data_IF_336489181456
#
_entry.id   IF_336489181456
#
_cell.length_a   1.000
_cell.length_b   1.000
_cell.length_c   1.000
_cell.angle_alpha   90.00
_cell.angle_beta   90.00
_cell.angle_gamma   90.00
#
_symmetry.space_group_name_H-M   'P 1'
#
loop_
_entity.id
_entity.type
_entity.pdbx_description
1 polymer ?
#
# COMPACT_ATOMS: atom_id res chain seq x y z
N UNK A 1 -21.28 55.42 52.63
CA UNK A 1 -21.44 57.14 52.20
C UNK A 1 -22.17 56.46 50.45
N UNK A 2 -23.16 57.66 50.55
CA UNK A 2 -23.93 58.07 49.28
C UNK A 2 -23.48 57.15 47.93
N UNK A 3 -24.96 56.80 47.40
CA UNK A 3 -26.27 56.74 47.33
C UNK A 3 -27.25 57.60 46.92
N UNK A 4 -27.86 56.75 45.94
CA UNK A 4 -28.98 57.77 45.33
C UNK A 4 -28.30 57.89 43.31
N UNK A 5 -29.55 57.89 42.49
CA UNK A 5 -31.07 57.09 43.30
C UNK A 5 -31.18 56.98 41.08
N UNK A 6 -32.32 55.85 40.92
CA UNK A 6 -33.38 55.92 39.79
C UNK A 6 -33.50 56.70 39.12
N UNK A 7 -34.50 56.00 37.97
CA UNK A 7 -35.83 55.99 37.43
C UNK A 7 -35.85 55.10 36.44
N UNK A 8 -36.54 53.96 36.16
CA UNK A 8 -36.66 53.02 34.40
C UNK A 8 -37.89 53.83 33.85
N UNK A 9 -37.84 53.15 32.63
CA UNK A 9 -39.00 52.97 31.49
C UNK A 9 -39.19 52.01 30.53
N UNK A 10 -40.12 51.32 30.33
CA UNK A 10 -41.17 50.87 29.49
C UNK A 10 -40.17 49.79 27.96
N UNK A 11 -40.53 48.26 28.30
CA UNK A 11 -41.06 47.58 28.02
C UNK A 11 -41.35 46.92 26.29
N UNK A 12 -41.83 46.63 25.41
CA UNK A 12 -41.19 45.39 24.80
C UNK A 12 -41.78 44.69 23.79
N UNK A 13 -41.55 44.31 22.74
CA UNK A 13 -42.48 43.05 21.72
C UNK A 13 -41.59 41.81 21.51
N UNK A 14 -41.93 40.47 21.34
CA UNK A 14 -42.09 39.41 20.77
C UNK A 14 -43.05 39.58 19.87
N UNK A 15 -42.76 38.74 18.44
CA UNK A 15 -43.81 37.84 17.94
C UNK A 15 -43.25 36.97 16.56
N UNK A 16 -42.98 35.88 16.62
CA UNK A 16 -43.67 34.69 15.58
C UNK A 16 -44.34 35.20 14.53
N UNK A 17 -43.69 34.56 13.57
CA UNK A 17 -44.85 33.71 12.35
C UNK A 17 -45.50 33.42 10.80
N UNK A 18 -45.14 32.69 10.17
CA UNK A 18 -45.77 32.64 8.83
C UNK A 18 -45.36 33.46 7.34
N UNK A 19 -45.28 33.12 6.07
CA UNK A 19 -46.27 31.52 6.15
C UNK A 19 -45.37 31.53 4.13
N UNK A 20 -45.63 30.36 3.78
CA UNK A 20 -45.36 29.71 2.25
C UNK A 20 -46.08 30.29 0.92
N UNK A 21 -45.25 30.56 -0.06
CA UNK A 21 -46.03 30.57 -1.33
C UNK A 21 -44.63 29.85 -2.19
N UNK A 22 -44.49 29.16 -3.10
CA UNK A 22 -45.04 28.08 -3.78
C UNK A 22 -46.13 28.30 -4.82
N UNK A 23 -45.55 28.19 -6.37
CA UNK A 23 -46.42 27.84 -7.82
C UNK A 23 -45.42 28.61 -8.70
N UNK A 24 -44.75 28.11 -9.43
CA UNK A 24 -44.93 27.35 -10.51
C UNK A 24 -46.33 28.35 -12.20
N UNK A 25 -46.05 28.52 -13.59
CA UNK A 25 -45.43 27.22 -14.21
C UNK A 25 -45.29 28.23 -15.46
N UNK A 26 -44.58 27.73 -16.69
CA UNK A 26 -45.32 27.60 -18.18
C UNK A 26 -44.96 29.22 -19.15
N UNK A 27 -44.88 29.67 -19.77
CA UNK A 27 -44.56 28.87 -21.34
C UNK A 27 -43.88 29.81 -22.46
N UNK A 28 -42.97 29.51 -23.22
CA UNK A 28 -43.06 29.96 -24.22
C UNK A 28 -42.33 31.31 -25.26
N UNK A 29 -41.63 31.05 -26.25
CA UNK A 29 -41.77 32.12 -27.33
C UNK A 29 -41.18 33.41 -28.00
N UNK A 30 -40.22 33.89 -28.59
CA UNK A 30 -40.13 34.95 -29.46
C UNK A 30 -40.00 36.29 -28.92
N UNK A 31 -39.46 37.28 -29.82
CA UNK A 31 -38.44 37.37 -31.09
C UNK A 31 -38.43 38.56 -30.94
N UNK A 32 -36.86 38.67 -32.29
CA UNK A 32 -36.30 39.80 -32.69
C UNK A 32 -36.40 41.75 -31.76
N UNK A 33 -35.42 42.14 -32.53
CA UNK A 33 -34.81 43.56 -32.53
C UNK A 33 -35.13 44.78 -32.34
N UNK A 34 -34.02 45.69 -32.72
CA UNK A 34 -34.70 47.14 -32.45
C UNK A 34 -33.34 47.79 -31.10
N UNK A 35 -32.03 48.21 -31.02
CA UNK A 35 -32.13 49.46 -32.27
C UNK A 35 -32.19 50.79 -31.33
N UNK A 36 -31.20 51.48 -30.93
CA UNK A 36 -31.13 52.96 -31.18
C UNK A 36 -31.24 53.95 -29.95
N UNK A 37 -29.97 54.76 -29.61
CA UNK A 37 -30.40 56.09 -29.36
C UNK A 37 -30.32 56.39 -27.79
N UNK A 38 -29.51 56.84 -27.37
CA UNK A 38 -29.25 57.33 -25.90
C UNK A 38 -28.62 58.79 -25.66
N UNK A 39 -28.08 59.36 -27.00
CA UNK A 39 -27.59 60.88 -26.63
C UNK A 39 -26.11 61.16 -26.19
N UNK A 40 -25.56 61.16 -27.17
CA UNK A 40 -24.01 62.10 -27.10
C UNK A 40 -24.57 63.58 -26.31
N UNK A 41 -23.88 63.63 -25.25
CA UNK A 41 -23.24 64.65 -25.24
C UNK A 41 -22.13 64.74 -24.00
N UNK A 42 -20.75 65.51 -23.66
CA UNK A 42 -19.60 65.50 -22.87
C UNK A 42 -18.62 64.26 -23.45
N UNK A 43 -18.05 65.09 -24.67
CA UNK A 43 -17.04 64.55 -25.64
C UNK A 43 -16.40 65.98 -26.06
N UNK A 44 -16.03 66.68 -25.42
CA UNK A 44 -15.52 67.66 -25.47
C UNK A 44 -13.81 67.65 -23.69
N UNK A 45 -12.97 67.07 -23.99
CA UNK A 45 -11.58 67.85 -24.20
C UNK A 45 -10.83 68.65 -22.38
N UNK A 46 -10.34 68.15 -22.30
CA UNK A 46 -8.81 68.78 -21.40
C UNK A 46 -8.33 67.32 -20.60
N UNK A 47 -7.46 66.75 -21.43
CA UNK A 47 -5.83 66.71 -21.52
C UNK A 47 -5.10 66.36 -19.87
N UNK A 48 -4.05 65.32 -19.90
CA UNK A 48 -3.14 64.78 -18.64
C UNK A 48 -3.44 65.17 -17.32
N UNK A 49 -3.48 63.79 -16.79
CA UNK A 49 -2.71 63.12 -15.91
C UNK A 49 -2.66 61.99 -15.89
N UNK A 50 -1.61 61.65 -16.21
CA UNK A 50 -1.18 59.54 -15.81
C UNK A 50 -1.39 59.18 -14.36
N UNK A 51 -1.99 57.92 -14.72
CA UNK A 51 -2.07 56.99 -13.39
C UNK A 51 -1.54 56.37 -14.49
N UNK A 52 -0.14 55.90 -13.45
CA UNK A 52 0.26 54.44 -14.07
C UNK A 52 0.30 53.01 -13.87
N UNK A 53 -0.50 52.58 -14.39
CA UNK A 53 -1.27 50.67 -14.66
C UNK A 53 0.30 50.43 -13.79
N UNK A 54 -0.26 49.56 -12.99
CA UNK A 54 0.64 48.73 -12.49
C UNK A 54 0.02 47.59 -13.13
N UNK A 55 1.17 46.99 -14.19
CA UNK A 55 0.85 45.82 -14.66
C UNK A 55 1.08 44.82 -13.69
N UNK A 56 0.14 44.35 -12.92
CA UNK A 56 -0.06 43.17 -11.89
C UNK A 56 0.18 42.19 -12.92
N UNK A 57 1.15 41.39 -13.44
CA UNK A 57 1.35 40.37 -13.61
C UNK A 57 0.94 38.96 -13.53
N UNK A 58 -0.11 38.83 -13.29
CA UNK A 58 -0.71 37.43 -12.91
C UNK A 58 -0.76 36.77 -13.48
N UNK A 59 0.17 35.71 -13.16
CA UNK A 59 1.06 34.55 -14.18
C UNK A 59 -0.54 33.68 -14.49
N UNK A 60 -0.89 33.89 -15.83
CA UNK A 60 -2.11 32.75 -15.69
C UNK A 60 -1.65 31.12 -15.79
N UNK A 61 -1.88 30.81 -14.45
CA UNK A 61 -1.41 29.56 -13.76
C UNK A 61 -2.48 28.60 -15.15
N UNK A 62 -2.20 27.63 -15.54
CA UNK A 62 -3.01 26.93 -16.60
C UNK A 62 -3.92 25.72 -15.81
N UNK A 63 -5.14 25.87 -16.35
CA UNK A 63 -6.19 24.77 -15.60
C UNK A 63 -5.84 23.48 -14.66
N UNK A 64 -6.05 23.30 -13.55
CA UNK A 64 -5.44 22.29 -12.86
C UNK A 64 -6.07 20.67 -14.22
N UNK A 65 -7.30 20.26 -14.64
CA UNK A 65 -6.99 20.19 -16.00
C UNK A 65 -6.42 19.96 -17.30
N UNK A 66 -5.73 21.36 -17.56
CA UNK A 66 -4.96 21.55 -18.47
C UNK A 66 -3.55 20.75 -17.99
N UNK A 67 -2.99 21.05 -16.88
CA UNK A 67 -1.94 20.64 -16.33
C UNK A 67 -1.79 18.93 -15.75
N UNK A 68 -3.02 18.63 -15.70
CA UNK A 68 -2.95 16.91 -15.42
C UNK A 68 -3.13 16.41 -17.12
N UNK A 69 -3.94 17.28 -17.78
CA UNK A 69 -3.58 16.52 -19.70
C UNK A 69 -2.27 16.51 -19.85
N UNK A 70 -1.35 18.06 -19.64
CA UNK A 70 -0.06 17.84 -20.19
C UNK A 70 1.05 16.79 -19.06
N UNK A 71 0.76 16.79 -17.90
CA UNK A 71 1.40 15.95 -17.02
C UNK A 71 1.26 14.13 -17.78
N UNK A 72 -0.36 13.63 -18.10
CA UNK A 72 -0.74 12.61 -18.70
C UNK A 72 0.56 12.67 -20.44
N UNK A 73 0.50 13.81 -21.01
CA UNK A 73 1.18 12.87 -21.92
C UNK A 73 2.50 13.15 -21.97
N UNK A 74 2.94 13.97 -21.29
CA UNK A 74 4.63 13.87 -20.59
C UNK A 74 4.93 12.52 -19.85
N UNK A 75 4.00 11.42 -19.25
CA UNK A 75 4.17 10.62 -19.08
C UNK A 75 3.99 9.47 -20.68
N UNK A 76 3.16 9.21 -21.10
CA UNK A 76 3.10 8.29 -22.17
C UNK A 76 4.00 8.92 -23.09
N UNK A 77 4.85 10.24 -23.74
CA UNK A 77 5.91 10.50 -24.37
C UNK A 77 7.23 9.84 -23.17
N UNK A 78 7.40 10.10 -22.40
CA UNK A 78 8.08 9.13 -21.74
C UNK A 78 8.42 7.76 -21.92
N UNK A 79 7.43 6.89 -21.28
CA UNK A 79 6.86 5.92 -22.12
C UNK A 79 7.28 5.12 -22.86
N UNK A 80 6.98 5.78 -23.89
CA UNK A 80 7.02 5.95 -25.61
C UNK A 80 8.33 6.27 -25.79
N UNK A 81 9.31 6.37 -25.56
CA UNK A 81 11.00 6.85 -25.28
C UNK A 81 11.17 5.94 -24.57
N UNK A 82 10.84 5.77 -23.68
CA UNK A 82 11.88 4.20 -22.55
C UNK A 82 11.45 2.61 -23.67
N UNK A 83 9.84 2.60 -24.01
CA UNK A 83 9.82 1.11 -24.71
C UNK A 83 10.61 1.60 -26.22
N UNK A 84 10.51 2.25 -26.92
CA UNK A 84 11.51 2.48 -27.99
C UNK A 84 12.96 2.42 -27.78
N UNK A 85 13.62 3.12 -26.53
CA UNK A 85 14.74 2.74 -26.72
C UNK A 85 15.45 1.48 -25.97
N UNK A 86 14.64 1.23 -24.92
CA UNK A 86 14.71 -0.69 -24.76
C UNK A 86 14.57 -1.38 -26.01
N UNK A 87 13.37 -1.39 -26.39
CA UNK A 87 13.79 -2.00 -28.03
C UNK A 87 14.71 -2.18 -29.18
N UNK A 88 15.04 -1.21 -29.17
CA UNK A 88 16.20 -0.94 -30.22
C UNK A 88 17.54 -1.46 -29.41
N UNK A 89 17.48 -1.04 -28.45
CA UNK A 89 18.52 -1.76 -27.44
C UNK A 89 18.80 -3.64 -27.27
N UNK A 90 17.85 -3.87 -27.27
CA UNK A 90 17.61 -5.63 -27.04
C UNK A 90 17.49 -5.81 -28.28
N UNK A 91 17.00 -5.22 -29.72
CA UNK A 91 17.06 -5.77 -31.14
C UNK A 91 18.63 -6.00 -31.62
N UNK A 92 19.98 -4.58 -31.48
CA UNK A 92 20.85 -4.94 -31.51
C UNK A 92 21.84 -5.93 -30.96
N UNK A 93 21.42 -6.47 -30.10
CA UNK A 93 22.07 -7.41 -29.53
C UNK A 93 21.86 -8.73 -30.24
N UNK A 94 22.72 -9.87 -30.16
CA UNK A 94 23.31 -11.14 -31.17
C UNK A 94 22.08 -11.89 -30.23
N UNK A 95 21.15 -12.87 -31.09
CA UNK A 95 20.12 -13.24 -30.96
C UNK A 95 20.32 -14.29 -29.41
N UNK A 96 21.40 -14.96 -29.50
CA UNK A 96 21.91 -15.87 -28.38
C UNK A 96 22.32 -15.06 -26.72
N UNK A 97 21.95 -14.35 -26.90
CA UNK A 97 22.52 -12.96 -26.13
C UNK A 97 21.18 -12.10 -25.42
N UNK A 98 20.29 -12.07 -26.32
CA UNK A 98 19.11 -11.41 -25.83
C UNK A 98 18.84 -12.18 -24.63
N UNK A 99 18.12 -13.47 -24.60
CA UNK A 99 17.31 -14.15 -23.72
C UNK A 99 17.96 -13.86 -22.15
N UNK A 100 19.48 -14.00 -22.12
CA UNK A 100 20.27 -13.77 -21.19
C UNK A 100 20.35 -12.41 -20.48
N UNK A 101 20.38 -11.90 -21.23
CA UNK A 101 20.75 -10.30 -20.97
C UNK A 101 19.29 -9.89 -20.62
N UNK A 102 18.01 -9.89 -20.67
CA UNK A 102 16.61 -9.84 -20.21
C UNK A 102 16.47 -10.64 -19.33
N UNK A 103 17.18 -11.71 -18.68
CA UNK A 103 17.21 -12.09 -17.13
C UNK A 103 18.06 -11.20 -16.47
N UNK A 104 18.95 -10.92 -16.50
CA UNK A 104 20.28 -9.83 -16.09
C UNK A 104 19.12 -8.64 -15.48
N UNK A 105 18.91 -8.28 -16.59
CA UNK A 105 18.48 -6.82 -16.54
C UNK A 105 16.98 -7.36 -15.78
N UNK A 106 16.25 -8.26 -15.92
CA UNK A 106 14.84 -8.57 -14.75
C UNK A 106 15.45 -8.66 -13.30
N UNK A 107 16.54 -9.54 -13.50
CA UNK A 107 16.85 -9.99 -11.98
C UNK A 107 16.89 -8.58 -10.87
N UNK A 108 18.16 -7.74 -11.59
CA UNK A 108 18.67 -6.44 -11.06
C UNK A 108 17.16 -5.64 -10.40
N UNK A 109 16.27 -5.46 -11.42
CA UNK A 109 15.13 -4.30 -11.44
C UNK A 109 13.85 -4.50 -10.58
N UNK A 110 13.57 -6.04 -10.91
CA UNK A 110 12.28 -7.07 -10.60
C UNK A 110 11.97 -6.36 -8.53
N UNK A 111 12.80 -6.57 -7.96
CA UNK A 111 12.61 -6.23 -6.41
C UNK A 111 12.05 -4.74 -6.67
N UNK A 112 12.43 -3.64 -7.44
CA UNK A 112 12.71 -2.49 -6.95
C UNK A 112 10.81 -2.43 -7.75
N UNK A 113 10.72 -3.14 -8.71
CA UNK A 113 9.56 -3.00 -9.83
C UNK A 113 8.06 -3.56 -9.20
N UNK A 114 8.65 -4.90 -8.54
CA UNK A 114 7.70 -5.52 -7.91
C UNK A 114 7.00 -4.29 -5.94
N UNK A 115 8.50 -3.88 -5.71
CA UNK A 115 8.22 -2.67 -4.45
C UNK A 115 7.09 -2.09 -4.20
N UNK A 116 7.36 -1.13 -6.05
CA UNK A 116 7.15 -0.46 -6.64
C UNK A 116 5.37 -0.49 -6.76
N UNK A 117 4.73 -1.73 -7.58
CA UNK A 117 3.42 -2.44 -7.32
C UNK A 117 3.25 -2.11 -6.07
N UNK A 118 3.29 -2.57 -5.12
CA UNK A 118 2.86 -2.60 -3.35
C UNK A 118 2.83 -1.27 -2.58
N UNK A 119 3.46 -0.41 -2.83
CA UNK A 119 3.31 0.87 -3.15
C UNK A 119 2.02 1.59 -3.95
N UNK A 120 2.01 1.53 -5.13
CA UNK A 120 0.70 1.51 -5.54
C UNK A 120 -0.77 1.24 -4.95
N UNK A 121 -0.58 0.03 -5.34
CA UNK A 121 -1.75 -1.30 -4.01
C UNK A 121 -2.11 -0.58 -2.91
N UNK A 122 -0.80 0.19 -2.16
CA UNK A 122 -0.49 0.72 -0.75
C UNK A 122 -2.07 1.76 -0.76
N UNK A 123 -1.08 2.54 -1.57
CA UNK A 123 -2.19 4.22 -2.03
C UNK A 123 -3.54 3.46 -2.13
N UNK A 124 -4.35 2.84 -2.88
CA UNK A 124 -5.44 2.06 -3.37
C UNK A 124 -5.93 2.34 -2.05
N UNK A 125 -5.38 0.90 -0.60
CA UNK A 125 -6.06 0.75 0.23
C UNK A 125 -6.19 2.20 1.03
N UNK A 126 -5.27 2.80 1.24
CA UNK A 126 -5.34 4.49 1.90
C UNK A 126 -6.23 5.11 1.19
N UNK A 127 -6.74 5.09 0.11
CA UNK A 127 -7.68 5.88 -0.48
C UNK A 127 -9.13 5.42 -0.22
N UNK A 128 -9.42 4.12 -0.65
CA UNK A 128 -10.62 3.28 0.19
C UNK A 128 -11.09 3.44 1.64
N UNK A 129 -9.90 3.67 1.76
CA UNK A 129 -10.07 3.84 3.81
C UNK A 129 -10.54 5.52 4.21
N UNK A 130 -9.56 6.32 3.60
CA UNK A 130 -10.57 7.35 3.39
C UNK A 130 -11.57 7.69 3.06
N UNK A 131 -11.95 7.18 2.07
CA UNK A 131 -13.17 7.39 1.38
C UNK A 131 -14.58 6.50 2.33
N UNK A 132 -14.18 5.39 3.03
CA UNK A 132 -15.19 4.88 3.78
C UNK A 132 -15.16 5.29 5.27
N UNK A 133 -14.54 6.42 5.52
CA UNK A 133 -14.40 6.98 7.02
C UNK A 133 -13.65 5.92 8.31
N UNK A 134 -12.65 5.12 7.47
CA UNK A 134 -11.70 4.52 8.31
C UNK A 134 -10.40 5.45 8.78
N UNK A 135 -10.27 5.39 10.19
CA UNK A 135 -9.51 6.29 10.86
C UNK A 135 -7.82 5.39 10.72
N UNK A 136 -7.47 5.05 9.87
CA UNK A 136 -6.09 3.96 10.05
C UNK A 136 -4.92 4.35 10.60
N UNK A 137 -5.08 5.85 10.84
CA UNK A 137 -4.18 6.90 11.15
C UNK A 137 -3.73 6.04 13.15
N UNK A 138 -5.19 6.15 13.43
CA UNK A 138 -5.36 5.49 15.06
C UNK A 138 -5.33 4.02 15.00
N UNK A 139 -5.65 3.30 14.15
CA UNK A 139 -5.28 1.62 13.63
C UNK A 139 -3.70 1.41 14.01
N UNK A 140 -3.00 2.07 13.01
CA UNK A 140 -1.42 2.06 12.80
C UNK A 140 -0.63 3.03 13.60
N UNK A 141 -1.13 3.91 15.07
CA UNK A 141 -0.50 4.70 15.51
C UNK A 141 0.87 5.52 14.74
N UNK A 142 -0.35 6.09 13.66
CA UNK A 142 0.59 7.09 12.79
C UNK A 142 0.53 9.00 13.59
N UNK A 143 1.45 9.08 13.30
CA UNK A 143 1.33 10.72 13.63
C UNK A 143 0.65 11.71 12.91
N UNK A 144 0.38 12.80 13.52
CA UNK A 144 -0.52 13.68 12.74
C UNK A 144 0.24 13.90 11.19
N UNK A 145 1.99 14.23 10.95
CA UNK A 145 2.42 14.23 9.42
C UNK A 145 2.47 12.97 9.05
N UNK A 146 1.17 12.02 9.05
CA UNK A 146 1.41 11.11 8.31
C UNK A 146 0.79 11.00 6.63
N UNK A 147 1.58 10.02 5.62
CA UNK A 147 1.30 10.31 4.48
C UNK A 147 -0.13 10.04 4.03
N UNK A 148 -0.92 10.78 3.42
CA UNK A 148 -1.99 10.18 2.70
C UNK A 148 -1.70 9.54 1.47
N UNK A 149 -3.25 8.99 1.10
CA UNK A 149 -3.10 7.93 -0.20
C UNK A 149 -2.20 9.38 -1.41
N UNK A 150 -2.81 10.39 -1.60
CA UNK A 150 -2.26 11.23 -2.56
C UNK A 150 -0.32 11.31 -2.62
N UNK A 151 0.09 11.35 -1.33
CA UNK A 151 1.64 11.37 -1.31
C UNK A 151 2.43 10.15 -1.45
N UNK A 152 1.64 8.93 -0.87
CA UNK A 152 1.97 7.39 -1.34
C UNK A 152 1.99 7.33 -3.34
N UNK A 153 0.94 8.05 -3.28
CA UNK A 153 0.86 7.70 -5.39
C UNK A 153 2.13 8.63 -5.52
N UNK A 154 2.37 9.80 -4.88
CA UNK A 154 3.22 10.71 -5.67
C UNK A 154 4.36 9.66 -5.51
N UNK A 155 4.58 9.26 -4.64
CA UNK A 155 6.20 8.40 -4.11
C UNK A 155 5.88 7.34 -5.18
N UNK A 156 5.07 6.33 -5.61
CA UNK A 156 4.69 5.85 -6.24
C UNK A 156 4.87 6.09 -7.88
N UNK A 157 4.49 7.23 -8.23
CA UNK A 157 4.31 7.77 -9.71
C UNK A 157 6.18 8.11 -9.61
N UNK A 158 7.27 8.41 -8.63
CA UNK A 158 8.64 8.52 -8.84
C UNK A 158 9.19 7.27 -9.14
N UNK A 159 8.58 6.34 -8.51
CA UNK A 159 9.26 4.63 -7.99
C UNK A 159 9.36 4.57 -9.82
N UNK A 160 7.70 4.61 -10.19
CA UNK A 160 7.17 4.76 -11.54
C UNK A 160 8.05 5.15 -12.58
N UNK A 161 8.61 6.33 -12.55
CA UNK A 161 9.54 7.01 -13.65
C UNK A 161 11.06 6.53 -13.42
N UNK A 162 11.83 6.68 -11.94
CA UNK A 162 13.27 6.19 -11.64
C UNK A 162 13.40 4.72 -11.83
N UNK A 163 12.94 3.40 -11.76
CA UNK A 163 13.27 2.18 -11.82
C UNK A 163 12.82 1.87 -13.21
N UNK A 164 12.15 2.48 -14.28
CA UNK A 164 12.38 1.91 -15.36
C UNK A 164 12.81 2.86 -16.20
N UNK A 165 13.61 4.06 -16.15
CA UNK A 165 14.38 4.90 -16.89
C UNK A 165 16.00 4.33 -15.88
N UNK A 166 16.30 3.76 -15.32
CA UNK A 166 17.55 3.54 -14.69
C UNK A 166 17.57 2.27 -15.51
N UNK A 167 16.58 0.83 -15.99
CA UNK A 167 16.51 0.09 -16.76
C UNK A 167 17.02 0.28 -17.99
N UNK A 168 15.93 1.66 -18.71
CA UNK A 168 16.53 1.87 -19.91
C UNK A 168 17.55 1.67 -20.26
N UNK A 169 18.28 3.08 -19.48
CA UNK A 169 19.86 3.08 -19.34
C UNK A 169 20.64 1.89 -19.46
N UNK A 170 20.02 0.96 -18.04
CA UNK A 170 21.38 0.03 -18.30
C UNK A 170 21.64 -0.80 -19.82
N UNK A 171 19.91 -1.02 -20.04
CA UNK A 171 19.85 -1.86 -21.49
C UNK A 171 20.65 -0.66 -22.90
N UNK A 172 20.34 0.11 -22.75
CA UNK A 172 21.56 1.21 -23.36
C UNK A 172 22.78 1.19 -23.62
N UNK A 173 23.38 1.65 -22.58
CA UNK A 173 24.66 1.38 -21.95
C UNK A 173 25.06 -0.09 -22.24
N UNK A 174 24.80 -0.72 -21.95
CA UNK A 174 24.98 -2.56 -22.44
C UNK A 174 25.06 -2.72 -23.85
N UNK A 175 24.21 -2.59 -24.50
CA UNK A 175 23.98 -2.64 -25.93
C UNK A 175 24.80 -1.81 -26.75
N UNK A 176 25.32 -0.92 -26.44
CA UNK A 176 26.43 -0.16 -27.14
C UNK A 176 27.74 -0.12 -26.19
N UNK A 177 28.16 -1.53 -25.52
CA UNK A 177 29.71 -1.96 -25.17
C UNK A 177 29.79 -1.14 -24.23
N UNK A 178 28.87 -0.42 -23.44
CA UNK A 178 29.77 0.40 -22.17
C UNK A 178 29.35 -0.08 -20.72
N UNK A 179 29.65 -1.41 -20.54
CA UNK A 179 29.56 -2.20 -19.44
C UNK A 179 29.99 -1.28 -18.33
N UNK A 180 30.72 -0.94 -17.98
CA UNK A 180 31.12 -0.17 -16.63
C UNK A 180 29.67 0.64 -16.18
N UNK A 181 29.45 1.74 -16.98
CA UNK A 181 28.60 2.55 -17.09
C UNK A 181 27.09 1.65 -16.86
N UNK A 182 26.68 0.56 -17.81
CA UNK A 182 26.12 -0.11 -16.89
C UNK A 182 25.86 -0.55 -15.83
N UNK A 183 26.45 -1.12 -15.20
CA UNK A 183 26.83 -1.93 -14.20
C UNK A 183 26.71 -0.81 -12.83
N UNK A 184 26.94 0.21 -13.02
CA UNK A 184 27.07 1.17 -12.38
C UNK A 184 25.45 1.63 -12.11
N UNK A 185 24.43 1.61 -12.89
CA UNK A 185 22.85 1.88 -13.28
C UNK A 185 22.02 1.20 -11.93
N UNK A 186 22.24 0.01 -11.74
CA UNK A 186 21.35 -0.42 -10.51
C UNK A 186 22.29 -0.13 -9.13
N UNK A 187 23.82 -0.06 -9.26
CA UNK A 187 24.11 -0.08 -7.84
C UNK A 187 23.47 1.60 -7.52
N UNK A 188 23.90 2.53 -8.45
CA UNK A 188 23.69 4.10 -7.66
C UNK A 188 22.28 3.96 -8.03
N UNK A 189 20.96 3.19 -7.74
CA UNK A 189 19.50 3.37 -7.70
C UNK A 189 19.56 2.57 -6.81
N UNK A 190 20.21 1.57 -5.74
CA UNK A 190 19.74 0.78 -4.86
C UNK A 190 20.13 1.62 -3.87
N UNK A 191 21.92 2.70 -3.74
CA UNK A 191 22.64 3.08 -3.12
C UNK A 191 21.50 4.60 -2.82
N UNK A 192 20.85 5.29 -3.62
CA UNK A 192 20.23 6.10 -3.60
C UNK A 192 18.75 5.97 -3.03
N UNK A 193 18.26 4.99 -2.79
CA UNK A 193 17.11 4.81 -2.65
C UNK A 193 17.14 4.51 -0.85
N UNK A 194 18.17 3.48 -0.62
CA UNK A 194 18.84 3.49 0.83
C UNK A 194 19.64 4.95 1.31
N UNK A 195 20.04 5.30 0.65
CA UNK A 195 20.53 7.05 0.95
C UNK A 195 19.05 7.73 1.01
N UNK A 196 18.21 7.98 0.94
CA UNK A 196 16.63 8.65 0.85
C UNK A 196 16.39 7.95 2.07
N UNK A 197 16.29 6.83 2.24
CA UNK A 197 15.40 6.36 3.59
C UNK A 197 16.22 6.53 4.43
N UNK A 198 17.49 6.18 4.95
CA UNK A 198 18.35 6.97 5.88
C UNK A 198 18.52 8.32 6.23
N UNK A 199 18.15 8.95 5.51
CA UNK A 199 18.43 10.60 5.51
C UNK A 199 17.93 11.29 6.51
N UNK A 200 18.77 11.68 7.48
CA UNK A 200 18.36 12.27 8.90
C UNK A 200 17.75 13.66 8.81
N UNK A 201 17.77 14.18 7.93
CA UNK A 201 16.94 15.65 7.83
C UNK A 201 15.21 15.46 7.56
N UNK A 202 14.69 16.75 7.18
CA UNK A 202 13.11 16.54 7.13
C UNK A 202 12.96 17.03 5.39
N UNK A 203 13.38 16.21 4.70
CA UNK A 203 13.48 15.93 3.70
C UNK A 203 13.11 14.79 2.76
N UNK A 204 11.86 14.57 1.63
CA UNK A 204 11.12 13.15 1.54
C UNK A 204 10.47 12.50 2.98
N UNK A 205 10.02 13.41 3.61
CA UNK A 205 8.73 13.29 4.42
C UNK A 205 8.85 12.18 5.64
N UNK A 206 10.29 12.76 6.46
CA UNK A 206 11.42 12.00 7.88
C UNK A 206 10.17 11.32 8.46
N UNK A 207 8.87 11.71 9.40
CA UNK A 207 7.80 11.12 10.00
C UNK A 207 7.72 9.53 9.87
N UNK A 208 7.42 9.40 8.04
CA UNK A 208 7.37 8.27 7.73
C UNK A 208 8.16 7.30 7.35
N UNK A 209 9.58 7.72 6.53
CA UNK A 209 10.74 7.28 6.58
C UNK A 209 11.08 6.60 7.80
N UNK A 210 10.89 7.33 8.82
CA UNK A 210 11.43 6.61 10.57
C UNK A 210 10.56 5.94 11.38
N UNK A 211 9.31 6.04 11.04
CA UNK A 211 8.32 5.27 11.33
C UNK A 211 8.30 4.28 10.63
N UNK A 212 8.65 3.45 9.09
CA UNK A 212 9.36 2.41 8.81
C UNK A 212 10.02 1.77 8.64
N UNK A 213 11.52 2.65 8.60
CA UNK A 213 12.72 1.86 9.35
C UNK A 213 12.46 1.35 10.77
N UNK A 214 11.93 2.62 11.66
CA UNK A 214 11.38 1.84 13.27
C UNK A 214 11.14 0.61 13.19
N UNK A 215 9.55 0.72 12.21
CA UNK A 215 8.73 -0.69 12.85
C UNK A 215 9.33 -1.85 11.58
N UNK A 216 10.65 -1.90 10.52
CA UNK A 216 11.38 -3.31 9.93
C UNK A 216 12.40 -3.55 11.33
N UNK A 217 12.87 -2.49 11.81
CA UNK A 217 13.39 -2.68 12.93
C UNK A 217 13.08 -3.88 14.42
N UNK A 218 11.90 -2.91 14.76
CA UNK A 218 10.65 -4.43 15.83
C UNK A 218 10.72 -5.56 14.96
N UNK A 219 10.00 -5.41 13.57
CA UNK A 219 10.10 -6.57 13.32
C UNK A 219 11.16 -7.79 12.85
N UNK A 220 12.82 -7.42 12.98
CA UNK A 220 13.78 -8.07 12.79
C UNK A 220 13.77 -8.69 14.31
N UNK A 221 13.81 -7.33 15.83
CA UNK A 221 14.06 -7.37 16.69
C UNK A 221 12.90 -7.41 17.57
N UNK A 222 12.30 -8.65 17.84
CA UNK A 222 10.94 -8.40 18.03
C UNK A 222 10.76 -8.89 19.90
N UNK A 223 11.83 -7.20 20.38
CA UNK A 223 12.39 -7.11 22.27
C UNK A 223 11.09 -5.97 22.66
N UNK A 224 9.68 -5.67 22.38
CA UNK A 224 8.81 -5.13 22.74
C UNK A 224 7.72 -5.86 22.17
N UNK A 225 6.55 -6.10 23.23
CA UNK A 225 5.38 -6.14 23.03
C UNK A 225 4.67 -6.19 21.21
N UNK A 226 4.39 -6.73 20.58
CA UNK A 226 4.22 -6.70 19.06
C UNK A 226 2.94 -5.43 18.80
N UNK A 227 2.94 -4.24 18.40
CA UNK A 227 2.52 -3.65 17.51
C UNK A 227 1.19 -4.25 16.67
N UNK A 228 0.13 -3.74 15.94
CA UNK A 228 -0.96 -3.90 15.27
C UNK A 228 0.26 -4.10 13.37
N UNK A 229 0.95 -2.81 13.71
CA UNK A 229 1.59 -1.85 12.52
C UNK A 229 2.90 -3.24 12.57
N UNK A 230 3.31 -3.73 13.47
CA UNK A 230 4.40 -4.59 13.40
C UNK A 230 4.27 -5.95 12.68
N UNK A 231 2.29 -6.61 13.48
CA UNK A 231 2.57 -7.70 12.65
C UNK A 231 1.74 -7.59 10.80
N UNK A 232 1.51 -6.58 10.96
CA UNK A 232 1.15 -6.07 9.21
C UNK A 232 1.91 -5.77 8.53
N UNK A 233 3.03 -5.08 8.86
CA UNK A 233 4.23 -5.02 7.75
C UNK A 233 4.88 -6.25 7.92
N UNK A 234 5.02 -6.83 8.70
CA UNK A 234 5.47 -8.17 8.47
C UNK A 234 4.80 -9.60 7.57
N UNK A 235 3.59 -9.30 7.64
CA UNK A 235 2.64 -9.76 6.79
C UNK A 235 2.81 -9.78 5.15
N UNK A 236 2.67 -8.10 5.46
CA UNK A 236 3.42 -7.85 4.08
C UNK A 236 4.20 -8.40 3.50
N UNK A 237 5.69 -8.34 3.85
CA UNK A 237 6.93 -8.92 3.83
C UNK A 237 7.05 -10.37 3.72
N UNK A 238 6.04 -11.07 4.09
CA UNK A 238 6.04 -12.50 3.92
C UNK A 238 5.48 -12.66 2.47
N UNK A 239 4.79 -11.80 1.78
CA UNK A 239 4.33 -11.87 0.54
C UNK A 239 4.94 -11.40 -0.38
N UNK A 240 6.07 -10.91 -0.20
CA UNK A 240 7.23 -10.23 -0.42
C UNK A 240 8.49 -11.14 -0.59
N UNK A 241 8.67 -12.30 -0.39
CA UNK A 241 9.33 -12.95 0.32
C UNK A 241 10.31 -13.53 -1.62
N UNK A 242 9.75 -13.33 -2.67
CA UNK A 242 10.44 -13.36 -3.72
C UNK A 242 11.34 -12.07 -4.13
N UNK A 243 10.98 -11.20 -3.23
CA UNK A 243 11.47 -9.78 -3.26
C UNK A 243 12.98 -9.95 -2.81
N UNK A 244 12.65 -10.26 -1.48
CA UNK A 244 14.00 -10.71 -0.57
C UNK A 244 15.00 -11.12 -1.47
N UNK A 245 14.65 -11.92 -2.00
CA UNK A 245 15.61 -13.44 -2.88
C UNK A 245 16.15 -12.61 -4.20
N UNK A 246 15.24 -11.64 -5.09
CA UNK A 246 15.98 -11.38 -6.15
C UNK A 246 16.85 -10.17 -5.24
N UNK A 247 16.48 -9.51 -4.57
CA UNK A 247 17.11 -8.56 -3.87
C UNK A 247 18.52 -9.17 -3.34
N UNK A 248 18.64 -10.06 -2.57
CA UNK A 248 19.98 -11.18 -2.17
C UNK A 248 20.73 -11.41 -2.75
N UNK A 249 20.16 -11.53 -4.57
CA UNK A 249 21.06 -12.24 -4.95
C UNK A 249 21.73 -11.03 -6.18
N UNK A 250 20.90 -10.04 -6.17
CA UNK A 250 21.45 -8.60 -7.02
C UNK A 250 22.52 -8.02 -6.10
N UNK A 251 22.00 -7.80 -4.75
CA UNK A 251 23.16 -7.59 -4.26
C UNK A 251 24.61 -8.35 -3.75
N UNK A 252 24.17 -9.54 -3.73
CA UNK A 252 25.48 -10.44 -3.96
C UNK A 252 26.34 -9.84 -5.57
N UNK A 253 25.58 -10.14 -6.29
CA UNK A 253 26.34 -9.61 -7.58
C UNK A 253 26.66 -8.22 -7.87
N UNK A 254 26.36 -6.96 -7.23
CA UNK A 254 27.06 -6.01 -6.77
C UNK A 254 27.82 -5.68 -6.27
N UNK A 255 27.81 -6.41 -5.10
CA UNK A 255 29.26 -6.74 -4.01
C UNK A 255 30.53 -7.12 -4.33
N UNK A 256 29.70 -8.39 -5.23
CA UNK A 256 31.03 -8.92 -6.00
C UNK A 256 31.75 -8.39 -7.15
N UNK A 257 30.98 -7.34 -7.53
CA UNK A 257 31.68 -6.52 -8.49
C UNK A 257 31.26 -7.74 -10.25
N UNK A 258 30.03 -8.46 -10.07
CA UNK A 258 30.05 -9.82 -10.82
C UNK A 258 28.65 -8.79 -12.10
N UNK A 259 27.83 -7.89 -11.74
CA UNK A 259 27.17 -7.01 -12.66
C UNK A 259 27.43 -6.36 -13.62
N UNK A 260 26.73 -7.06 -15.32
CA UNK A 260 27.24 -7.12 -16.56
C UNK A 260 28.31 -8.02 -16.86
N UNK A 261 28.91 -8.66 -15.94
CA UNK A 261 30.17 -9.79 -16.53
C UNK A 261 29.70 -10.66 -17.29
N UNK A 262 31.00 -11.18 -18.35
CA UNK A 262 30.33 -12.39 -19.07
C UNK A 262 30.87 -13.56 -17.95
N UNK A 263 31.15 -13.26 -17.11
CA UNK A 263 31.41 -14.55 -16.01
C UNK A 263 30.36 -15.42 -15.63
N UNK A 264 28.97 -15.50 -16.26
CA UNK A 264 28.20 -16.11 -16.21
C UNK A 264 28.20 -17.68 -16.59
N UNK A 265 29.38 -18.45 -17.37
CA UNK A 265 29.68 -19.05 -17.76
C UNK A 265 30.74 -20.24 -16.47
N UNK A 266 30.45 -19.48 -15.22
CA UNK A 266 31.15 -20.55 -14.20
C UNK A 266 29.65 -20.26 -13.33
N UNK A 267 29.17 -21.80 -13.29
CA UNK A 267 28.44 -21.89 -12.61
C UNK A 267 28.53 -22.08 -11.06
N UNK A 268 29.85 -22.13 -10.78
CA UNK A 268 30.37 -22.16 -9.15
C UNK A 268 30.67 -20.69 -8.84
N UNK A 269 30.09 -19.81 -9.18
CA UNK A 269 30.50 -18.60 -8.62
C UNK A 269 29.59 -18.05 -7.23
N UNK A 270 30.00 -17.28 -6.49
CA UNK A 270 29.85 -17.13 -5.14
C UNK A 270 28.13 -16.87 -4.95
N UNK A 271 27.56 -16.33 -6.17
CA UNK A 271 26.61 -15.66 -6.00
C UNK A 271 25.25 -16.85 -7.09
N UNK A 272 26.16 -17.89 -7.00
CA UNK A 272 25.48 -19.07 -8.19
C UNK A 272 23.71 -19.76 -7.52
N UNK A 273 23.49 -20.21 -8.46
CA UNK A 273 22.07 -21.20 -7.89
C UNK A 273 22.08 -22.09 -6.88
N UNK A 274 23.27 -22.39 -6.25
CA UNK A 274 23.25 -22.83 -5.01
C UNK A 274 23.54 -22.73 -3.76
N UNK A 275 23.14 -21.36 -4.05
CA UNK A 275 23.92 -20.66 -2.37
C UNK A 275 22.70 -20.70 -1.85
N UNK A 276 23.34 -21.04 -0.58
CA UNK A 276 22.24 -21.16 0.82
C UNK A 276 21.67 -19.67 0.99
N UNK A 277 22.10 -18.82 0.70
CA UNK A 277 21.65 -17.33 0.87
C UNK A 277 20.37 -16.71 0.44
N UNK A 278 20.00 -18.02 -0.82
CA UNK A 278 18.65 -17.95 -1.58
C UNK A 278 17.52 -18.14 -0.55
N UNK A 279 17.67 -19.78 -0.22
CA UNK A 279 16.64 -20.42 0.71
C UNK A 279 16.17 -19.25 2.31
N UNK A 280 17.65 -19.11 2.67
CA UNK A 280 17.29 -18.01 3.80
C UNK A 280 16.92 -16.65 3.72
N UNK A 281 16.55 -15.91 2.63
CA UNK A 281 16.56 -14.94 2.37
C UNK A 281 14.90 -15.40 1.96
N UNK A 282 14.83 -16.21 1.29
CA UNK A 282 13.08 -16.54 1.12
C UNK A 282 12.87 -16.97 2.60
N UNK A 283 12.93 -17.64 3.28
CA UNK A 283 12.30 -17.87 5.20
C UNK A 283 12.59 -17.22 5.68
N UNK A 284 13.49 -16.10 5.51
CA UNK A 284 13.57 -14.93 6.43
C UNK A 284 11.90 -14.14 7.12
N UNK A 285 11.57 -13.64 6.48
CA UNK A 285 10.14 -12.93 6.42
C UNK A 285 9.29 -14.01 7.11
N UNK A 286 9.22 -15.27 7.37
CA UNK A 286 8.09 -16.32 8.13
C UNK A 286 9.24 -16.26 9.13
N UNK A 287 10.63 -16.56 9.12
CA UNK A 287 11.03 -16.25 10.57
C UNK A 287 10.58 -15.58 11.64
N UNK A 288 11.12 -14.08 10.90
CA UNK A 288 10.14 -12.41 11.32
C UNK A 288 8.86 -12.74 12.11
N UNK A 289 7.74 -13.28 11.42
CA UNK A 289 6.53 -13.73 11.67
C UNK A 289 6.54 -14.78 13.18
N UNK A 290 7.20 -15.60 12.76
CA UNK A 290 6.71 -16.98 13.36
C UNK A 290 7.91 -16.50 15.08
N UNK A 291 9.22 -15.68 14.93
CA UNK A 291 9.47 -14.96 16.39
C UNK A 291 8.63 -14.00 16.94
N UNK A 292 7.77 -12.81 16.24
CA UNK A 292 6.56 -12.02 16.46
C UNK A 292 5.73 -12.87 17.65
N UNK A 293 4.95 -13.99 16.80
CA UNK A 293 4.41 -15.00 17.14
C UNK A 293 3.87 -15.54 18.29
N UNK A 294 5.71 -16.27 18.33
CA UNK A 294 6.14 -16.40 19.64
C UNK A 294 6.62 -15.83 20.67
N UNK A 295 7.01 -14.50 20.76
CA UNK A 295 7.25 -13.39 21.37
C UNK A 295 5.40 -12.67 22.44
N UNK A 296 4.54 -12.64 21.44
CA UNK A 296 3.27 -12.79 21.49
C UNK A 296 2.49 -13.89 22.64
N UNK A 297 2.61 -14.96 22.31
CA UNK A 297 2.40 -15.69 22.52
C UNK A 297 2.86 -15.89 24.39
N UNK A 298 4.68 -15.58 24.61
CA UNK A 298 5.28 -15.12 25.94
C UNK A 298 4.64 -14.11 26.40
N UNK A 299 4.08 -13.26 25.62
CA UNK A 299 3.50 -11.96 26.50
C UNK A 299 2.21 -11.99 26.78
N UNK A 300 1.60 -12.95 26.49
CA UNK A 300 -0.29 -12.61 26.60
C UNK A 300 -0.50 -14.02 27.18
N UNK A 301 0.33 -15.14 26.98
CA UNK A 301 -0.52 -16.33 27.10
C UNK A 301 -1.38 -17.51 25.94
N UNK A 302 -2.15 -16.35 25.02
CA UNK A 302 -3.01 -16.63 24.24
C UNK A 302 -2.43 -18.02 23.32
N UNK A 303 -3.20 -19.03 23.60
CA UNK A 303 -2.66 -20.14 22.49
C UNK A 303 -3.32 -20.24 21.14
N UNK A 304 -4.04 -19.34 20.65
CA UNK A 304 -4.15 -18.49 19.34
C UNK A 304 -2.97 -18.27 18.99
N UNK A 305 -2.23 -17.73 19.54
CA UNK A 305 -0.67 -16.82 18.50
C UNK A 305 0.40 -18.41 18.60
N UNK A 306 0.57 -19.08 19.56
CA UNK A 306 1.03 -20.24 18.77
C UNK A 306 0.72 -20.60 18.05
N UNK A 307 -0.48 -20.90 17.68
CA UNK A 307 -0.83 -21.69 16.31
C UNK A 307 -0.97 -20.95 15.17
N UNK A 308 -0.80 -19.06 15.52
CA UNK A 308 -0.10 -18.20 14.13
C UNK A 308 1.07 -18.87 13.65
N UNK A 309 1.92 -19.00 14.59
CA UNK A 309 3.43 -19.52 14.73
C UNK A 309 3.45 -20.68 14.04
N UNK A 310 2.77 -21.67 14.62
CA UNK A 310 2.90 -22.93 13.46
C UNK A 310 2.25 -23.08 12.49
N UNK A 311 1.45 -22.07 11.79
CA UNK A 311 1.61 -21.56 9.82
C UNK A 311 2.75 -21.17 9.26
N UNK A 312 3.08 -20.30 10.26
CA UNK A 312 4.55 -19.90 9.46
C UNK A 312 5.49 -20.61 9.81
N UNK A 313 5.73 -21.99 10.43
CA UNK A 313 6.63 -22.47 10.29
C UNK A 313 6.54 -23.56 9.56
N UNK A 314 4.97 -24.08 8.75
CA UNK A 314 4.63 -24.89 7.75
C UNK A 314 5.50 -24.11 6.34
N UNK A 315 5.73 -22.94 6.21
CA UNK A 315 6.30 -22.23 5.00
C UNK A 315 8.12 -22.94 4.87
N UNK A 316 8.74 -22.94 6.36
CA UNK A 316 10.14 -23.57 6.28
C UNK A 316 10.69 -24.58 5.26
N UNK A 317 9.47 -26.03 5.52
CA UNK A 317 10.26 -27.06 4.96
C UNK A 317 9.82 -26.95 3.68
N UNK A 318 9.02 -26.21 2.73
CA UNK A 318 8.35 -25.93 1.22
C UNK A 318 9.55 -24.95 0.67
N UNK A 319 10.40 -24.06 1.55
CA UNK A 319 11.42 -23.58 1.05
C UNK A 319 12.79 -24.48 1.02
N UNK A 320 12.84 -24.90 1.83
CA UNK A 320 14.30 -25.72 1.89
C UNK A 320 14.22 -26.94 1.12
N UNK A 321 13.07 -27.65 1.45
CA UNK A 321 12.93 -29.01 0.17
C UNK A 321 12.92 -28.55 -1.46
N UNK A 322 12.52 -26.91 -1.81
CA UNK A 322 12.71 -26.51 -2.55
C UNK A 322 13.86 -26.19 -3.25
N UNK A 323 14.92 -26.10 -2.07
CA UNK A 323 16.58 -25.43 -2.69
C UNK A 323 17.10 -26.98 -2.75
N UNK A 324 16.69 -27.95 -1.76
CA UNK A 324 17.27 -28.97 -1.94
C UNK A 324 17.56 -29.58 -3.21
N UNK A 325 16.54 -29.39 -4.14
CA UNK A 325 16.91 -29.87 -5.74
C UNK A 325 18.04 -30.30 -6.25
N UNK A 326 18.62 -28.39 -6.14
CA UNK A 326 19.95 -28.23 -6.32
C UNK A 326 21.04 -29.06 -6.14
N UNK A 327 20.64 -29.62 -4.74
CA UNK A 327 21.95 -30.30 -3.85
C UNK A 327 21.69 -31.94 -3.60
N UNK A 328 21.02 -32.12 -4.50
CA UNK A 328 20.63 -34.05 -4.42
C UNK A 328 20.30 -34.34 -5.83
N UNK A 329 20.45 -35.73 -6.47
CA UNK A 329 20.61 -36.37 -7.09
C UNK A 329 19.01 -36.78 -7.22
N UNK A 330 18.72 -36.71 -8.67
CA UNK A 330 17.73 -36.83 -9.70
C UNK A 330 16.67 -37.81 -9.41
N UNK A 331 17.09 -38.99 -8.51
CA UNK A 331 16.16 -40.08 -8.44
C UNK A 331 16.49 -40.26 -6.94
N UNK A 332 16.95 -39.26 -6.15
CA UNK A 332 16.45 -38.91 -4.80
C UNK A 332 15.55 -38.10 -4.80
N UNK A 333 15.59 -36.99 -5.53
CA UNK A 333 14.84 -35.81 -5.61
C UNK A 333 13.32 -36.11 -6.57
N UNK A 334 13.17 -37.60 -6.90
CA UNK A 334 11.81 -37.76 -7.77
C UNK A 334 11.18 -38.39 -6.86
N UNK A 335 11.93 -39.33 -6.17
CA UNK A 335 11.35 -40.43 -5.61
C UNK A 335 10.90 -39.91 -3.61
N UNK A 336 11.33 -39.09 -3.06
CA UNK A 336 11.62 -38.86 -1.79
C UNK A 336 11.08 -37.31 -1.88
N UNK A 337 12.65 -36.24 -1.83
CA UNK A 337 11.91 -35.05 -1.80
C UNK A 337 10.43 -34.27 -2.48
N UNK A 338 10.24 -34.53 -3.54
CA UNK A 338 9.39 -34.19 -4.28
C UNK A 338 8.05 -33.66 -4.06
N UNK A 339 7.92 -35.41 -3.84
CA UNK A 339 6.53 -35.98 -2.62
C UNK A 339 6.46 -35.50 -1.15
N UNK A 340 7.69 -35.43 -0.34
CA UNK A 340 7.44 -34.59 0.81
C UNK A 340 7.50 -32.83 0.35
N UNK A 341 8.01 -31.77 -0.54
CA UNK A 341 7.72 -30.89 -0.84
C UNK A 341 6.26 -31.21 -1.10
N UNK A 342 5.64 -31.52 -2.40
CA UNK A 342 4.20 -31.42 -2.36
C UNK A 342 3.59 -30.71 -1.35
N UNK A 343 3.82 -32.35 -0.12
CA UNK A 343 2.77 -32.49 1.07
C UNK A 343 2.99 -31.20 1.78
N UNK A 344 4.40 -30.55 1.77
CA UNK A 344 4.37 -29.76 2.78
C UNK A 344 3.72 -28.46 2.14
N UNK A 345 3.53 -28.08 0.26
CA UNK A 345 3.44 -27.34 -0.01
C UNK A 345 1.62 -27.14 0.40
N UNK A 346 0.87 -28.88 0.16
CA UNK A 346 -0.62 -28.43 0.66
C UNK A 346 -0.80 -28.19 1.60
N UNK A 347 0.01 -28.80 2.63
CA UNK A 347 -0.12 -28.60 3.93
C UNK A 347 -0.10 -27.21 4.47
N UNK A 348 0.69 -26.29 4.02
CA UNK A 348 1.00 -24.90 4.13
C UNK A 348 -0.26 -24.11 3.60
N UNK A 349 -0.70 -24.50 2.42
CA UNK A 349 -1.39 -23.66 1.67
C UNK A 349 -2.85 -23.87 1.88
N UNK A 350 -2.95 -25.09 2.38
CA UNK A 350 -4.76 -25.70 3.20
C UNK A 350 -4.66 -24.61 4.52
N UNK A 351 -3.54 -24.88 5.77
CA UNK A 351 -3.44 -24.31 6.86
C UNK A 351 -3.42 -22.55 6.80
N UNK A 352 -2.46 -21.78 6.01
CA UNK A 352 -2.75 -20.75 5.83
C UNK A 352 -3.68 -20.06 5.17
N UNK A 353 -4.90 -21.02 4.02
CA UNK A 353 -5.89 -20.73 3.88
C UNK A 353 -6.81 -20.39 4.46
N UNK A 354 -6.95 -21.78 5.57
CA UNK A 354 -7.70 -21.67 6.27
C UNK A 354 -7.93 -20.61 7.49
N UNK A 355 -6.38 -20.08 7.93
CA UNK A 355 -5.96 -19.02 8.63
C UNK A 355 -6.84 -17.79 8.47
N UNK A 356 -6.18 -17.11 6.52
CA UNK A 356 -6.88 -16.13 6.29
C UNK A 356 -8.38 -16.07 6.34
N UNK A 357 -9.24 -16.99 5.74
CA UNK A 357 -10.83 -17.31 6.16
C UNK A 357 -11.04 -17.03 7.83
N UNK A 358 -10.51 -17.93 8.52
CA UNK A 358 -11.50 -17.46 9.83
C UNK A 358 -10.72 -16.66 10.52
N UNK A 359 -9.50 -16.35 10.53
CA UNK A 359 -9.23 -15.67 11.88
C UNK A 359 -8.92 -14.09 11.24
N UNK A 360 -8.08 -13.79 10.34
CA UNK A 360 -7.67 -12.63 9.48
C UNK A 360 -9.00 -11.54 9.08
N UNK A 361 -9.93 -12.13 8.39
CA UNK A 361 -11.24 -12.04 7.60
C UNK A 361 -12.44 -11.84 8.49
N UNK A 362 -12.20 -13.13 10.02
CA UNK A 362 -12.89 -13.38 10.60
C UNK A 362 -14.13 -14.21 10.27
N UNK A 363 -14.34 -15.01 9.36
CA UNK A 363 -15.14 -15.33 8.35
C UNK A 363 -15.81 -16.68 9.06
N UNK A 364 -15.25 -16.48 10.72
CA UNK A 364 -15.98 -17.79 11.19
C UNK A 364 -17.50 -17.87 11.23
N UNK A 365 -17.95 -16.97 11.56
CA UNK A 365 -19.60 -17.07 11.61
C UNK A 365 -20.43 -17.51 10.58
N UNK A 366 -19.81 -18.45 9.60
CA UNK A 366 -20.68 -19.08 8.69
C UNK A 366 -21.77 -19.87 9.41
N UNK A 367 -21.91 -20.44 10.83
CA UNK A 367 -22.72 -20.70 11.65
C UNK A 367 -23.83 -20.10 12.28
N UNK A 368 -23.66 -18.87 12.18
CA UNK A 368 -24.73 -17.45 12.52
C UNK A 368 -24.85 -16.54 11.36
N UNK A 369 -25.70 -17.20 9.87
CA UNK A 369 -26.27 -16.46 9.10
C UNK A 369 -26.14 -14.91 9.85
N UNK A 370 -25.51 -13.97 8.70
CA UNK A 370 -25.44 -12.61 8.50
C UNK A 370 -26.00 -12.08 9.95
N UNK A 371 -24.21 -11.74 10.66
CA UNK A 371 -24.71 -11.10 12.25
C UNK A 371 -24.23 -9.76 12.11
N UNK A 372 -24.61 -8.98 11.01
CA UNK A 372 -24.64 -7.69 10.86
C UNK A 372 -24.50 -7.11 11.80
N UNK A 373 -23.61 -6.95 12.70
CA UNK A 373 -24.12 -5.38 13.95
C UNK A 373 -23.16 -4.64 13.61
N UNK A 374 -24.26 -3.96 12.93
CA UNK A 374 -24.13 -2.01 12.25
C UNK A 374 -22.76 -2.33 10.99
N UNK A 375 -23.38 -2.40 9.74
CA UNK A 375 -21.93 -2.17 8.96
C UNK A 375 -21.35 -0.81 8.83
N UNK A 376 -20.13 -0.86 9.07
CA UNK A 376 -19.17 0.31 8.64
C UNK A 376 -19.30 0.34 6.95
N UNK A 377 -19.05 1.44 6.22
CA UNK A 377 -19.45 1.68 5.25
C UNK A 377 -18.30 0.83 4.39
N UNK A 378 -16.99 0.46 5.02
CA UNK A 378 -15.90 -0.45 4.22
C UNK A 378 -16.82 -1.92 4.13
N UNK A 379 -17.67 -2.57 5.68
CA UNK A 379 -18.19 -3.54 5.26
C UNK A 379 -19.39 -3.79 4.10
N UNK A 380 -20.12 -2.66 4.29
CA UNK A 380 -21.08 -2.49 3.04
C UNK A 380 -20.79 -2.70 1.54
N UNK A 381 -19.40 -1.97 1.44
CA UNK A 381 -18.64 -1.63 0.20
C UNK A 381 -17.90 -3.45 0.52
N UNK A 382 -17.86 -3.98 0.78
CA UNK A 382 -17.02 -5.59 0.90
C UNK A 382 -17.85 -6.75 0.49
N UNK A 383 -19.10 -6.39 1.62
CA UNK A 383 -19.53 -7.45 1.78
C UNK A 383 -21.14 -7.64 1.15
N UNK A 384 -21.71 -6.31 0.81
CA UNK A 384 -22.81 -5.78 0.25
C UNK A 384 -23.33 -6.20 -1.00
N UNK A 385 -21.89 -6.90 -1.83
CA UNK A 385 -21.81 -7.38 -3.24
C UNK A 385 -21.37 -9.14 -2.93
N UNK A 386 -22.20 -9.80 -2.77
CA UNK A 386 -21.94 -11.48 -2.64
C UNK A 386 -20.73 -12.02 -3.63
N UNK A 387 -20.60 -11.53 -4.99
CA UNK A 387 -19.94 -11.67 -5.77
C UNK A 387 -18.39 -11.82 -5.70
N UNK A 388 -18.20 -10.59 -4.85
CA UNK A 388 -17.14 -9.88 -4.58
C UNK A 388 -16.36 -10.83 -3.14
N UNK A 389 -17.36 -11.18 -2.72
CA UNK A 389 -16.80 -12.08 -1.41
C UNK A 389 -16.49 -13.37 -1.91
N UNK A 390 -17.19 -14.09 -2.50
CA UNK A 390 -16.79 -15.54 -3.11
C UNK A 390 -15.57 -15.28 -4.17
N UNK A 391 -15.15 -13.88 -4.73
CA UNK A 391 -14.72 -13.80 -5.75
C UNK A 391 -13.15 -13.96 -4.73
N UNK A 392 -13.02 -12.95 -4.11
CA UNK A 392 -12.07 -12.99 -2.60
C UNK A 392 -11.49 -14.21 -1.78
N UNK A 393 -12.57 -14.99 -1.70
CA UNK A 393 -12.35 -16.75 -1.27
C UNK A 393 -11.61 -17.63 -2.22
N UNK A 394 -11.95 -17.21 -3.56
CA UNK A 394 -11.66 -18.47 -4.49
C UNK A 394 -10.72 -17.93 -5.10
N UNK A 395 -9.80 -16.71 -4.91
CA UNK A 395 -8.90 -15.94 -6.05
C UNK A 395 -7.61 -16.23 -4.78
N UNK A 396 -8.00 -15.91 -3.43
CA UNK A 396 -7.14 -16.76 -2.78
C UNK A 396 -6.78 -17.45 -2.33
N UNK A 397 -7.86 -18.59 -2.53
CA UNK A 397 -7.16 -20.03 -2.59
C UNK A 397 -6.35 -20.38 -3.94
N UNK A 398 -6.61 -19.69 -5.19
CA UNK A 398 -6.03 -20.40 -6.33
C UNK A 398 -4.59 -19.24 -6.05
N UNK A 399 -4.41 -18.32 -5.61
CA UNK A 399 -3.33 -17.96 -5.66
C UNK A 399 -2.30 -18.08 -4.45
N UNK A 400 -2.66 -18.59 -3.18
CA UNK A 400 -1.90 -19.87 -2.33
C UNK A 400 -1.20 -20.83 -2.62
N UNK A 401 -1.97 -21.53 -3.93
CA UNK A 401 -1.32 -22.53 -4.67
C UNK A 401 -0.28 -22.30 -5.84
N UNK A 402 -0.55 -20.88 -6.20
CA UNK A 402 0.58 -20.43 -7.03
C UNK A 402 1.80 -19.76 -6.40
N UNK A 403 1.61 -19.65 -5.28
CA UNK A 403 2.79 -19.63 -4.08
C UNK A 403 3.71 -20.38 -4.34
N UNK A 404 3.34 -21.89 -4.26
CA UNK A 404 4.44 -22.73 -3.81
C UNK A 404 4.82 -23.19 -5.65
N UNK A 405 3.90 -22.89 -6.69
CA UNK A 405 4.92 -22.82 -7.45
C UNK A 405 5.35 -22.22 -8.50
N UNK A 406 5.68 -21.13 -7.79
CA UNK A 406 6.98 -19.78 -8.13
C UNK A 406 8.28 -20.16 -7.99
N UNK A 407 8.21 -21.03 -6.53
CA UNK A 407 9.32 -21.88 -6.27
C UNK A 407 9.83 -23.65 -6.81
N UNK A 408 9.19 -23.64 -7.77
CA UNK A 408 9.14 -24.69 -8.51
C UNK A 408 10.92 -24.41 -10.00
N UNK A 409 11.77 -25.23 -9.72
CA UNK A 409 12.97 -25.25 -10.56
C UNK A 409 12.57 -25.05 -12.12
N UNK A 410 11.77 -25.38 -12.28
CA UNK A 410 10.96 -24.83 -13.79
C UNK A 410 10.40 -23.70 -14.36
N UNK A 411 9.99 -23.06 -13.53
CA UNK A 411 9.93 -21.51 -14.16
C UNK A 411 11.17 -20.93 -13.53
N UNK A 412 12.25 -20.88 -13.56
CA UNK A 412 13.56 -19.61 -12.88
C UNK A 412 14.16 -19.52 -14.29
N UNK A 413 13.79 -20.16 -15.36
CA UNK A 413 14.04 -19.83 -16.64
C UNK A 413 13.10 -18.51 -17.15
N UNK A 414 11.95 -19.06 -17.03
CA UNK A 414 10.77 -17.81 -17.62
C UNK A 414 10.66 -16.92 -16.63
N UNK A 415 11.62 -15.70 -16.27
CA UNK A 415 11.27 -14.39 -15.81
C UNK A 415 9.93 -14.10 -15.55
N UNK A 416 9.27 -13.80 -16.87
CA UNK A 416 7.94 -12.87 -16.78
C UNK A 416 6.88 -13.76 -16.32
N UNK A 417 6.95 -15.46 -15.86
CA UNK A 417 6.44 -16.29 -15.34
C UNK A 417 6.50 -15.46 -14.08
N UNK A 418 7.91 -15.99 -13.08
CA UNK A 418 8.09 -15.48 -11.75
C UNK A 418 7.74 -14.36 -11.48
N UNK A 419 7.72 -13.13 -12.42
CA UNK A 419 7.19 -11.90 -12.02
C UNK A 419 6.05 -11.85 -11.95
N UNK A 420 4.96 -12.04 -12.84
CA UNK A 420 3.59 -12.35 -13.26
C UNK A 420 3.03 -13.05 -11.34
N UNK A 421 3.48 -14.35 -10.81
CA UNK A 421 3.43 -14.88 -9.86
C UNK A 421 3.62 -13.88 -8.67
N UNK A 422 4.66 -13.77 -8.20
CA UNK A 422 5.38 -12.64 -7.20
C UNK A 422 4.23 -11.73 -7.58
N UNK A 423 4.01 -10.60 -8.63
CA UNK A 423 3.07 -9.70 -8.28
C UNK A 423 1.33 -10.36 -8.13
N UNK A 424 1.27 -11.48 -8.73
CA UNK A 424 -0.11 -11.83 -8.19
C UNK A 424 -0.49 -12.09 -6.57
N UNK A 425 1.15 -12.42 -6.13
CA UNK A 425 1.09 -12.69 -4.45
C UNK A 425 0.85 -11.63 -3.82
N UNK A 426 2.07 -10.21 -4.25
CA UNK A 426 1.20 -8.70 -3.96
C UNK A 426 -0.08 -8.45 -3.99
N UNK A 427 -0.87 -8.95 -4.98
CA UNK A 427 -2.50 -8.44 -5.38
C UNK A 427 -3.16 -9.39 -4.26
N UNK A 428 -3.19 -10.68 -3.82
CA UNK A 428 -3.05 -11.43 -3.04
C UNK A 428 -3.32 -10.33 -1.23
N UNK A 429 -2.08 -10.13 -1.10
CA UNK A 429 -2.10 -9.65 0.10
C UNK A 429 -2.62 -8.32 -0.32
N UNK A 430 -2.89 -7.59 -1.06
CA UNK A 430 -3.53 -6.22 -1.27
C UNK A 430 -5.37 -6.39 -0.82
N UNK A 431 -5.78 -7.89 -1.48
CA UNK A 431 -6.98 -7.98 -1.82
C UNK A 431 -7.53 -7.89 0.44
N UNK A 432 -6.24 -9.24 1.18
CA UNK A 432 -5.95 -9.32 2.97
C UNK A 432 -6.50 -7.92 3.64
N UNK A 433 -5.59 -7.10 3.15
CA UNK A 433 -5.07 -5.93 4.30
C UNK A 433 -6.71 -4.75 3.58
N UNK A 434 -7.43 -5.33 3.27
CA UNK A 434 -9.12 -4.56 3.37
C UNK A 434 -10.02 -5.51 4.48
N UNK A 435 -10.05 -6.13 4.68
CA UNK A 435 -10.37 -7.41 5.60
C UNK A 435 -9.77 -7.51 6.76
N UNK A 436 -8.48 -7.18 6.96
CA UNK A 436 -7.84 -7.51 8.28
C UNK A 436 -7.92 -6.02 8.63
N UNK A 437 -7.91 -5.22 8.22
CA UNK A 437 -8.35 -4.01 8.58
C UNK A 437 -9.60 -3.33 9.07
N UNK A 438 -11.00 -4.28 8.36
CA UNK A 438 -11.96 -4.05 8.99
C UNK A 438 -12.34 -4.81 10.41
N UNK A 439 -11.32 -5.62 10.60
CA UNK A 439 -11.82 -6.85 11.78
C UNK A 439 -10.95 -6.10 12.27
N UNK A 440 -9.90 -5.54 12.57
CA UNK A 440 -9.33 -4.39 13.82
C UNK A 440 -10.15 -3.78 13.93
N UNK A 441 -10.93 -2.71 13.41
CA UNK A 441 -11.68 -1.62 13.38
C UNK A 441 -12.79 -2.29 14.03
N UNK A 442 -13.44 -3.62 13.74
CA UNK A 442 -14.36 -4.37 14.64
C UNK A 442 -14.24 -4.77 15.91
N UNK A 443 -12.89 -5.15 16.03
CA UNK A 443 -12.31 -5.21 17.59
C UNK A 443 -12.17 -4.03 18.13
N UNK A 444 -11.82 -2.70 18.01
CA UNK A 444 -11.60 -1.90 18.76
C UNK A 444 -13.29 -0.94 18.83
N UNK A 445 -13.97 -1.11 18.16
CA UNK A 445 -15.40 -0.89 18.45
C UNK A 445 -15.92 -1.75 19.04
N UNK A 446 -15.82 -2.75 19.32
CA UNK A 446 -16.45 -3.82 20.74
C UNK A 446 -15.68 -3.44 21.47
N UNK A 447 -14.22 -3.07 21.93
CA UNK A 447 -13.67 -2.97 23.01
C UNK A 447 -14.59 -1.92 23.86
N UNK A 448 -14.28 -0.29 22.98
CA UNK A 448 -15.11 0.58 23.38
C UNK A 448 -16.51 0.31 23.72
N UNK A 449 -16.96 0.06 22.90
CA UNK A 449 -18.77 -0.73 23.69
C UNK A 449 -18.98 -1.39 25.07
N UNK A 450 -17.51 -2.25 25.16
CA UNK A 450 -17.57 -2.96 26.39
C UNK A 450 -17.05 -2.06 27.58
N UNK A 451 -16.44 -0.77 27.66
CA UNK A 451 -15.66 0.15 28.24
C UNK A 451 -16.92 1.44 28.51
N UNK A 452 -17.80 1.89 27.75
CA UNK A 452 -19.27 2.45 28.01
C UNK A 452 -20.08 2.27 28.95
N UNK A 453 -20.57 0.79 29.01
CA UNK A 453 -21.40 0.18 29.79
C UNK A 453 -21.53 0.46 31.74
N UNK A 454 -20.28 0.77 31.93
CA UNK A 454 -19.94 0.49 33.07
C UNK A 454 -19.54 2.19 34.13
N UNK A 455 -19.26 3.00 33.11
CA UNK A 455 -18.69 4.77 33.42
C UNK A 455 -20.57 5.79 33.75
N UNK A 456 -20.93 5.32 33.02
CA UNK A 456 -22.32 5.67 32.97
C UNK A 456 -23.55 5.71 33.18
N UNK A 457 -24.22 5.11 34.07
CA UNK A 457 -25.55 5.15 34.94
C UNK A 457 -25.38 6.01 35.96
N UNK A 458 -25.75 7.09 36.02
CA UNK A 458 -26.14 7.88 37.34
C UNK A 458 -27.71 7.49 37.50
N UNK A 459 -27.54 6.86 38.93
CA UNK A 459 -28.54 6.54 39.63
C UNK A 459 -29.48 7.68 40.04
N UNK A 460 -30.07 8.12 38.75
CA UNK A 460 -31.11 9.23 39.05
C UNK A 460 -32.58 8.84 40.19
N UNK A 461 -32.70 7.96 40.09
CA UNK A 461 -33.78 6.80 40.35
C UNK A 461 -33.41 6.91 42.59
N UNK A 462 -32.45 6.83 42.83
CA UNK A 462 -32.15 6.97 44.05
C UNK A 462 -31.90 8.76 44.93
N UNK A 463 -32.53 9.80 44.17
CA UNK A 463 -32.00 11.09 44.49
C UNK A 463 -33.53 11.34 44.60
N UNK A 464 -35.17 10.84 44.16
CA UNK A 464 -35.56 10.94 44.05
C UNK A 464 -36.92 10.76 45.18
N UNK A 465 -36.49 10.17 46.46
CA UNK A 465 -37.17 8.93 47.11
C UNK A 465 -37.11 9.67 48.32
N UNK A 466 -36.20 10.48 48.51
CA UNK A 466 -35.67 11.04 49.99
C UNK A 466 -35.63 12.55 50.54
N UNK A 467 -36.65 12.96 49.72
CA UNK A 467 -36.92 14.75 49.61
C UNK A 467 -38.62 14.88 50.23
N UNK A 468 -39.24 14.01 50.76
CA UNK A 468 -40.55 13.96 50.87
C UNK A 468 -41.35 13.67 52.22
N UNK A 469 -40.39 14.09 52.87
CA UNK A 469 -40.87 13.57 54.70
C UNK A 469 -40.52 14.98 55.37
N UNK A 470 -41.18 15.83 55.23
CA UNK A 470 -41.72 17.27 55.77
C UNK A 470 -43.16 17.59 56.40
N UNK A 471 -43.90 17.42 57.24
CA UNK A 471 -44.65 17.88 58.06
C UNK A 471 -45.42 16.59 59.38
N UNK A 472 -45.66 16.83 60.75
CA UNK A 472 -45.95 17.95 61.02
C UNK A 472 -45.24 18.28 62.39
#
# INVERSE_FOLDING_TARGET
>A
MFGGLVTPTNSPHLRKSGSRAVVSDLDADEAENGVDEGLLHSLELIDLRGATTSISASAIMPSPILLWRFKVLLFLGWSFICCKIGWDSVMRMSADKRDLFLYEAFLYYNPLLLATLMVWLWGINLWVFAQTGVNYAKIFELDQNHLSHREIWKCATWMTIIVPTSMTAYLYLYSHGEVSYAASQPVLLYAAIIMILIFPFDIFYLSSRYYFLRTLWRIVFPLQAISFSDFFLADILTSMAKVFSDLERSVCRMVHRQVATIAWLEADSVCGSHSIAIPLALVLPYLFRLNQCLRQYKDTGEKTTLLNALKYSTAVPVIFLSALKYHVLLDNWTNLYRPLWLFSSVVNSLYSFYWDVTRDWDLSGFTRIFKFSKPHPLSHMLHGRRWVFIWVIGSNLVLRCTWTYKLSAHLRHNHLTVFTIAALEIFRRFQWIFFRVENEVNKMNSKSHVQLPMSDMPTEEQKLLHSNDHSV
#
